data_IF_900493535558
#
_entry.id   IF_900493535558
#
_cell.length_a   1.000
_cell.length_b   1.000
_cell.length_c   1.000
_cell.angle_alpha   90.00
_cell.angle_beta   90.00
_cell.angle_gamma   90.00
#
_symmetry.space_group_name_H-M   'P 1'
#
loop_
_entity.id
_entity.type
_entity.pdbx_description
1 polymer ?
#
# COMPACT_ATOMS: atom_id res chain seq x y z
N UNK A 1 -4.80 -21.14 16.35
CA UNK A 1 -5.00 -21.24 14.73
C UNK A 1 -4.72 -19.75 14.16
N UNK A 2 -3.92 -19.26 13.62
CA UNK A 2 -3.59 -18.18 13.49
C UNK A 2 -5.26 -17.79 12.79
N UNK A 3 -5.73 -16.63 13.15
CA UNK A 3 -6.89 -16.33 12.72
C UNK A 3 -7.03 -15.92 10.79
N UNK A 4 -7.82 -16.43 10.24
CA UNK A 4 -7.85 -16.58 9.04
C UNK A 4 -8.40 -14.91 8.53
N UNK A 5 -8.53 -14.43 9.17
CA UNK A 5 -8.86 -12.68 9.56
C UNK A 5 -7.44 -12.04 9.96
N UNK A 6 -6.47 -12.63 10.93
CA UNK A 6 -5.06 -11.91 10.96
C UNK A 6 -3.98 -12.10 9.94
N UNK A 7 -4.62 -13.23 9.16
CA UNK A 7 -3.69 -14.12 7.85
C UNK A 7 -3.77 -12.75 7.02
N UNK A 8 -5.05 -12.79 6.71
CA UNK A 8 -6.08 -11.83 5.74
C UNK A 8 -5.10 -10.47 5.99
N UNK A 9 -5.34 -9.82 6.79
CA UNK A 9 -4.71 -8.78 6.94
C UNK A 9 -3.42 -8.62 6.76
N UNK A 10 -2.31 -9.36 7.32
CA UNK A 10 -0.87 -9.45 6.99
C UNK A 10 -0.53 -9.47 5.70
N UNK A 11 -1.42 -10.54 4.82
CA UNK A 11 -1.75 -10.66 3.47
C UNK A 11 -1.58 -9.04 2.61
N UNK A 12 -2.55 -8.82 3.33
CA UNK A 12 -3.08 -7.36 2.19
C UNK A 12 -1.79 -6.01 2.25
N UNK A 13 -1.16 -6.03 3.86
CA UNK A 13 -0.23 -5.23 3.94
C UNK A 13 1.11 -5.39 2.84
N UNK A 14 1.27 -6.94 2.54
CA UNK A 14 2.27 -7.07 2.15
C UNK A 14 2.03 -6.88 0.62
N UNK A 15 0.76 -6.83 -0.06
CA UNK A 15 0.13 -6.50 -1.14
C UNK A 15 0.03 -4.67 -0.83
N UNK A 16 0.27 -4.39 -0.32
CA UNK A 16 -0.02 -2.52 -0.08
C UNK A 16 1.67 -2.24 -0.49
N UNK A 17 2.36 -3.14 0.34
CA UNK A 17 3.75 -2.31 0.35
C UNK A 17 4.63 -2.58 -1.24
N UNK A 18 3.87 -3.73 -1.58
CA UNK A 18 4.68 -4.07 -3.21
C UNK A 18 4.13 -2.91 -4.03
N UNK A 19 2.79 -2.67 -3.88
CA UNK A 19 1.90 -1.60 -4.71
C UNK A 19 2.94 -0.20 -4.46
N UNK A 20 2.81 -0.14 -3.00
CA UNK A 20 3.93 1.68 -3.02
C UNK A 20 4.88 1.31 -3.74
N UNK A 21 5.60 0.24 -3.67
CA UNK A 21 7.15 -0.03 -4.18
C UNK A 21 7.43 0.45 -5.96
N UNK A 22 6.37 -0.54 -5.99
CA UNK A 22 5.89 -0.23 -7.94
C UNK A 22 5.39 1.16 -8.31
N UNK A 23 4.92 1.64 -7.18
CA UNK A 23 4.41 3.43 -7.91
C UNK A 23 5.88 3.93 -7.62
N UNK A 24 6.65 4.11 -6.29
CA UNK A 24 7.43 4.86 -6.27
C UNK A 24 8.54 4.36 -7.35
N UNK A 25 9.30 3.39 -7.81
CA UNK A 25 9.87 2.97 -8.50
C UNK A 25 9.61 2.77 -9.61
N UNK A 26 8.80 2.71 -10.23
CA UNK A 26 8.05 1.97 -11.70
C UNK A 26 7.49 3.21 -12.23
N UNK A 27 5.93 3.15 -11.90
CA UNK A 27 4.85 3.68 -12.23
C UNK A 27 5.11 5.16 -12.75
N UNK A 28 5.45 5.94 -11.43
CA UNK A 28 5.48 7.78 -11.44
C UNK A 28 6.87 7.56 -12.99
N UNK A 29 7.54 7.25 -12.83
CA UNK A 29 8.64 6.96 -14.06
C UNK A 29 8.25 6.67 -15.57
N UNK A 30 6.97 5.37 -15.43
CA UNK A 30 6.46 5.08 -16.70
C UNK A 30 5.50 6.06 -17.55
N UNK A 31 5.05 7.31 -16.45
CA UNK A 31 4.30 8.16 -16.97
C UNK A 31 4.85 9.43 -17.43
N UNK A 32 6.25 9.20 -17.83
CA UNK A 32 6.58 10.23 -18.94
C UNK A 32 6.14 11.32 -18.73
N UNK A 33 5.11 11.96 -19.50
CA UNK A 33 5.12 13.65 -19.75
C UNK A 33 3.28 13.45 -19.52
N UNK A 34 3.01 12.17 -18.79
CA UNK A 34 1.23 12.56 -18.64
C UNK A 34 1.13 13.28 -17.59
N UNK A 35 0.97 14.26 -17.36
CA UNK A 35 0.38 15.02 -15.85
C UNK A 35 -0.47 15.03 -15.15
N UNK A 36 -1.73 14.33 -15.78
CA UNK A 36 -2.83 13.26 -14.94
C UNK A 36 -2.29 12.54 -14.56
N UNK A 37 -1.68 11.69 -15.16
CA UNK A 37 -0.83 10.00 -14.81
C UNK A 37 0.00 10.59 -13.64
N UNK A 38 0.92 11.34 -13.70
CA UNK A 38 1.78 11.93 -12.65
C UNK A 38 1.17 12.48 -11.29
N UNK A 39 0.29 13.05 -11.20
CA UNK A 39 -0.88 13.69 -10.54
C UNK A 39 -1.61 12.26 -9.49
N UNK A 40 -2.11 11.29 -10.65
CA UNK A 40 -2.95 10.40 -9.84
C UNK A 40 -1.97 8.98 -9.10
N UNK A 41 -1.17 8.94 -9.96
CA UNK A 41 0.09 7.51 -8.93
C UNK A 41 0.51 8.89 -7.74
N UNK A 42 1.01 10.13 -7.66
CA UNK A 42 1.05 10.76 -6.77
C UNK A 42 -0.29 10.75 -5.01
N UNK A 43 -1.16 11.05 -5.68
CA UNK A 43 -2.20 10.91 -4.83
C UNK A 43 -2.32 9.21 -4.47
N UNK A 44 -2.17 8.19 -5.65
CA UNK A 44 -2.23 6.61 -4.78
C UNK A 44 -1.55 6.68 -3.78
N UNK A 45 0.19 7.13 -3.88
CA UNK A 45 1.35 6.75 -3.69
C UNK A 45 0.72 6.90 -1.70
N UNK A 46 0.19 8.23 -1.59
CA UNK A 46 -0.12 9.19 -0.43
C UNK A 46 -1.19 7.94 0.02
N UNK A 47 -2.35 7.52 -0.30
CA UNK A 47 -3.09 6.87 0.12
C UNK A 47 -2.71 5.36 0.14
N UNK A 48 -1.69 4.93 -0.50
CA UNK A 48 -1.23 3.33 0.22
C UNK A 48 -0.13 3.67 1.33
N UNK A 49 0.29 4.68 1.58
CA UNK A 49 0.97 5.04 2.67
C UNK A 49 0.03 4.82 4.01
N UNK A 50 -0.76 5.24 3.84
CA UNK A 50 -1.96 5.78 4.60
C UNK A 50 -2.94 4.28 5.00
N UNK A 51 -2.95 3.81 4.13
CA UNK A 51 -3.40 2.25 4.05
C UNK A 51 -2.40 1.21 5.12
N UNK A 52 -1.10 1.71 4.81
CA UNK A 52 0.43 0.68 5.31
C UNK A 52 -0.32 0.97 6.95
N UNK A 53 -0.21 2.40 7.11
CA UNK A 53 -0.15 3.06 8.52
C UNK A 53 -1.25 2.33 9.38
N UNK A 54 -2.77 2.18 8.69
CA UNK A 54 -3.94 1.52 9.18
C UNK A 54 -3.91 0.31 9.77
N UNK A 55 -3.76 -0.25 8.54
CA UNK A 55 -2.94 -2.07 8.46
C UNK A 55 -2.24 -2.30 9.74
N UNK A 56 -1.01 -1.36 9.73
CA UNK A 56 -0.13 -2.10 10.85
C UNK A 56 -0.53 -1.62 12.64
N UNK A 57 -1.58 -0.54 12.30
CA UNK A 57 -2.25 -0.22 13.34
C UNK A 57 -3.38 -1.11 13.89
N UNK A 58 -3.95 -2.08 13.24
CA UNK A 58 -5.07 -2.70 13.17
C UNK A 58 -4.35 -4.40 13.35
N UNK A 59 -3.44 -4.60 12.76
CA UNK A 59 -2.24 -5.97 12.97
C UNK A 59 -2.04 -5.84 14.69
N UNK A 60 -1.69 -4.71 14.86
CA UNK A 60 -0.57 -4.47 16.02
C UNK A 60 -2.22 -4.86 16.98
N UNK A 61 -3.06 -4.67 17.48
CA UNK A 61 -4.20 -4.68 18.02
C UNK A 61 -4.76 -6.37 18.15
N UNK A 62 -4.55 -7.01 16.80
CA UNK A 62 -4.49 -8.10 16.48
C UNK A 62 -3.35 -9.07 17.19
N UNK A 63 -2.54 -8.92 17.86
CA UNK A 63 -1.46 -9.12 17.97
C UNK A 63 -0.78 -9.13 19.63
N UNK A 64 -2.05 -8.43 20.18
CA UNK A 64 -2.27 -8.55 22.05
C UNK A 64 -2.80 -9.98 22.49
#
# INVERSE_FOLDING_TARGET
>A
MFDNHLYNLMLQLVEEHKVLWRIKKMYKKDAKNCKNCKVFWSKLEKDKESHIKELQAIIKNHLK
#
